data_IF_570403443717
#
_entry.id   IF_570403443717
#
_cell.length_a   1.000
_cell.length_b   1.000
_cell.length_c   1.000
_cell.angle_alpha   90.00
_cell.angle_beta   90.00
_cell.angle_gamma   90.00
#
_symmetry.space_group_name_H-M   'P 1'
#
loop_
_entity.id
_entity.type
_entity.pdbx_description
1 polymer ?
#
# COMPACT_ATOMS: atom_id res chain seq x y z
N UNK A 1 8.31 -40.49 -30.69
CA UNK A 1 7.17 -39.79 -29.96
C UNK A 1 7.83 -39.33 -28.33
N UNK A 2 7.84 -38.07 -28.32
CA UNK A 2 8.48 -37.56 -27.10
C UNK A 2 7.11 -37.19 -26.25
N UNK A 3 6.96 -37.68 -25.21
CA UNK A 3 6.49 -37.45 -24.08
C UNK A 3 6.56 -36.43 -23.38
N UNK A 4 6.64 -35.13 -23.43
CA UNK A 4 6.78 -33.92 -22.72
C UNK A 4 5.79 -33.82 -21.78
N UNK A 5 5.89 -34.58 -20.35
CA UNK A 5 5.31 -34.53 -19.22
C UNK A 5 5.17 -33.19 -18.80
N UNK A 6 4.27 -32.39 -18.87
CA UNK A 6 4.11 -31.23 -18.32
C UNK A 6 4.31 -31.05 -16.69
N UNK A 7 5.67 -30.82 -16.08
CA UNK A 7 5.87 -30.73 -14.92
C UNK A 7 5.01 -29.37 -14.56
N UNK A 8 3.72 -29.67 -14.08
CA UNK A 8 2.69 -28.60 -13.20
C UNK A 8 3.85 -28.72 -12.08
N UNK A 9 4.04 -26.88 -11.61
CA UNK A 9 5.07 -26.75 -10.25
C UNK A 9 3.50 -27.55 -9.21
N UNK A 10 4.52 -27.91 -8.06
CA UNK A 10 3.23 -28.31 -7.17
C UNK A 10 2.79 -27.13 -6.72
N UNK A 11 1.52 -26.94 -6.39
CA UNK A 11 0.42 -26.27 -5.96
C UNK A 11 0.70 -26.71 -4.29
N UNK A 12 1.32 -25.69 -3.28
CA UNK A 12 1.32 -25.83 -2.25
C UNK A 12 0.31 -25.31 -1.50
N UNK A 13 -0.68 -25.88 -0.84
CA UNK A 13 -1.51 -25.71 -0.41
C UNK A 13 -1.94 -25.34 1.09
N UNK A 14 -1.86 -24.24 1.72
CA UNK A 14 -1.97 -23.12 3.07
C UNK A 14 -3.06 -23.12 3.09
N UNK A 15 -3.62 -23.29 3.90
CA UNK A 15 -5.12 -22.64 4.09
C UNK A 15 -5.42 -21.95 5.29
N UNK A 16 -5.21 -20.71 4.78
CA UNK A 16 -6.09 -19.23 5.40
C UNK A 16 -7.14 -18.91 5.32
N UNK A 17 -7.85 -18.57 6.38
CA UNK A 17 -9.21 -17.78 6.14
C UNK A 17 -9.30 -16.35 6.24
N UNK A 18 -9.53 -15.93 5.78
CA UNK A 18 -9.73 -13.98 6.07
C UNK A 18 -10.63 -13.63 7.05
N UNK A 19 -9.88 -13.49 8.46
CA UNK A 19 -10.85 -13.11 9.11
C UNK A 19 -11.47 -11.56 9.02
N UNK A 20 -12.63 -11.10 8.78
CA UNK A 20 -12.78 -9.53 8.90
C UNK A 20 -12.76 -8.98 10.04
N UNK A 21 -11.98 -7.79 9.73
CA UNK A 21 -11.66 -7.11 11.36
C UNK A 21 -13.21 -6.54 11.88
N UNK A 22 -12.55 -7.34 13.30
CA UNK A 22 -14.03 -6.90 14.27
C UNK A 22 -13.76 -5.40 14.71
N UNK A 23 -15.19 -4.66 14.65
CA UNK A 23 -15.66 -3.19 14.77
C UNK A 23 -14.90 -2.04 14.93
N UNK A 24 -15.44 -1.10 13.90
CA UNK A 24 -15.13 -0.03 13.16
C UNK A 24 -13.92 0.76 14.62
N UNK A 25 -12.74 0.41 14.72
CA UNK A 25 -12.35 1.80 15.35
C UNK A 25 -12.03 2.72 14.48
N UNK A 26 -11.54 4.14 14.25
CA UNK A 26 -11.14 5.10 13.58
C UNK A 26 -9.97 4.71 12.85
N UNK A 27 -9.77 4.75 11.44
CA UNK A 27 -8.58 4.62 10.90
C UNK A 27 -7.87 5.42 11.12
N UNK A 28 -6.48 5.18 11.70
CA UNK A 28 -5.55 6.33 11.69
C UNK A 28 -4.44 6.93 10.71
N UNK A 29 -4.07 7.57 10.31
CA UNK A 29 -3.31 8.10 9.43
C UNK A 29 -1.84 9.01 10.09
N UNK A 30 -1.22 8.24 10.35
CA UNK A 30 0.35 8.63 11.07
C UNK A 30 1.23 9.41 9.99
N UNK A 31 1.28 10.55 9.57
CA UNK A 31 1.55 11.51 9.20
C UNK A 31 3.42 13.02 9.77
N UNK A 32 4.07 12.44 9.27
CA UNK A 32 5.40 12.46 9.55
C UNK A 32 6.25 13.45 8.06
N UNK A 33 7.01 14.50 8.48
CA UNK A 33 7.93 15.60 7.39
C UNK A 33 9.53 14.90 7.78
N UNK A 34 10.42 14.90 6.75
CA UNK A 34 11.43 14.87 7.19
C UNK A 34 12.20 14.18 7.61
N UNK A 35 13.88 14.46 7.75
CA UNK A 35 14.16 12.74 8.28
C UNK A 35 13.89 11.79 9.32
N UNK A 36 12.77 11.91 10.27
CA UNK A 36 12.24 11.39 11.44
C UNK A 36 11.39 10.31 11.05
N UNK A 37 11.62 9.71 9.86
CA UNK A 37 10.29 8.57 9.58
C UNK A 37 10.50 7.44 10.89
N UNK A 38 11.22 7.30 11.61
CA UNK A 38 12.23 6.39 12.86
C UNK A 38 11.59 6.42 13.99
N UNK A 39 10.86 7.91 13.75
CA UNK A 39 10.20 8.66 15.46
C UNK A 39 9.11 8.05 15.20
N UNK A 40 8.34 8.49 14.02
CA UNK A 40 6.99 8.38 13.25
C UNK A 40 6.50 6.66 13.79
N UNK A 41 7.75 5.94 13.17
CA UNK A 41 7.41 4.66 13.08
C UNK A 41 7.36 3.84 14.60
N UNK A 42 7.86 4.37 15.22
CA UNK A 42 7.66 3.88 16.65
C UNK A 42 6.73 4.26 17.41
N UNK A 43 5.94 5.19 17.36
CA UNK A 43 4.63 5.36 17.46
C UNK A 43 3.01 4.08 17.24
N UNK A 44 3.69 3.96 16.12
CA UNK A 44 3.18 2.51 15.30
C UNK A 44 3.33 1.40 16.59
N UNK A 45 3.32 1.15 17.69
CA UNK A 45 3.37 0.08 18.54
C UNK A 45 1.85 -0.43 18.96
N UNK A 46 1.09 -1.27 17.82
CA UNK A 46 0.58 -2.32 17.20
C UNK A 46 1.38 -2.83 18.03
N UNK A 47 1.68 -4.12 18.33
CA UNK A 47 2.29 -5.06 18.45
C UNK A 47 2.30 -5.92 17.02
N UNK A 48 2.86 -5.91 16.34
CA UNK A 48 3.82 -7.07 15.27
C UNK A 48 3.54 -8.20 15.93
N UNK A 49 2.02 -8.67 15.66
CA UNK A 49 1.76 -10.26 16.32
C UNK A 49 3.58 -11.28 16.16
N UNK A 50 3.47 -11.56 16.92
CA UNK A 50 5.02 -12.44 17.74
C UNK A 50 5.74 -13.23 16.46
N UNK A 51 7.20 -12.90 16.17
CA UNK A 51 8.00 -13.88 15.49
C UNK A 51 8.15 -14.75 14.04
N UNK A 52 8.16 -13.41 13.25
CA UNK A 52 8.28 -13.60 11.57
C UNK A 52 9.17 -12.18 11.03
N UNK A 53 9.98 -12.22 9.86
CA UNK A 53 10.21 -12.00 8.92
C UNK A 53 9.26 -10.85 8.09
N UNK A 54 8.76 -9.67 8.41
CA UNK A 54 7.61 -8.42 7.80
C UNK A 54 8.38 -8.85 6.20
N UNK A 55 7.08 -8.45 5.68
CA UNK A 55 7.88 -8.49 4.08
C UNK A 55 7.08 -6.92 3.18
N UNK A 56 7.98 -6.31 2.95
CA UNK A 56 8.08 -5.40 2.14
C UNK A 56 7.38 -5.57 0.54
N UNK A 57 6.65 -4.89 0.30
CA UNK A 57 6.02 -4.86 -1.06
C UNK A 57 5.74 -3.66 -1.63
N UNK A 58 6.64 -3.36 -2.95
CA UNK A 58 6.76 -2.37 -3.98
C UNK A 58 6.05 -2.84 -4.84
N UNK A 59 4.51 -2.37 -5.67
CA UNK A 59 3.93 -2.06 -6.55
C UNK A 59 4.62 -1.37 -7.73
N UNK A 60 4.61 -1.76 -9.16
CA UNK A 60 5.30 -1.08 -10.12
C UNK A 60 4.23 0.32 -9.95
N UNK A 61 5.39 1.05 -10.45
CA UNK A 61 5.21 2.80 -11.28
C UNK A 61 4.44 1.88 -12.45
N UNK A 62 2.90 2.52 -12.83
CA UNK A 62 2.20 2.45 -14.08
C UNK A 62 3.27 2.43 -15.44
N UNK A 63 3.64 1.80 -16.29
CA UNK A 63 4.47 1.13 -17.63
C UNK A 63 3.87 2.79 -17.75
N UNK A 64 5.46 3.82 -17.62
CA UNK A 64 5.32 5.09 -18.59
C UNK A 64 5.99 6.44 -18.28
N UNK A 65 6.21 5.85 -16.42
CA UNK A 65 6.33 7.50 -15.22
C UNK A 65 7.83 7.21 -15.75
N UNK A 66 8.59 8.29 -15.83
CA UNK A 66 10.23 8.39 -15.92
C UNK A 66 10.63 8.85 -14.83
N UNK A 67 9.47 8.93 -13.33
CA UNK A 67 9.87 9.56 -12.28
C UNK A 67 10.50 8.64 -11.18
N UNK A 68 11.89 8.49 -10.82
CA UNK A 68 12.51 7.15 -10.12
C UNK A 68 12.01 7.49 -8.55
N UNK A 69 12.07 6.31 -7.69
CA UNK A 69 11.62 6.62 -6.22
C UNK A 69 12.25 7.39 -5.48
N UNK A 70 11.57 8.65 -5.07
CA UNK A 70 12.24 9.26 -3.99
C UNK A 70 13.58 8.67 -3.18
N UNK A 71 14.59 8.63 -3.23
CA UNK A 71 15.14 8.27 -2.26
C UNK A 71 15.36 7.95 -1.25
N UNK A 72 14.33 9.07 -0.35
CA UNK A 72 13.75 9.68 0.48
C UNK A 72 12.63 8.30 1.09
N UNK A 73 11.80 8.02 0.38
CA UNK A 73 10.73 7.39 0.53
C UNK A 73 11.49 6.07 0.51
N UNK A 74 12.53 5.59 0.11
CA UNK A 74 13.28 4.17 -0.05
C UNK A 74 13.98 4.41 1.31
N UNK A 75 14.26 5.16 1.71
CA UNK A 75 15.01 5.06 3.34
C UNK A 75 14.08 4.95 4.25
N UNK A 76 13.09 5.64 3.85
CA UNK A 76 11.59 5.66 5.19
C UNK A 76 11.30 4.09 5.01
N UNK A 77 11.22 3.56 3.85
CA UNK A 77 10.50 2.28 3.94
C UNK A 77 11.75 1.05 4.26
N UNK A 78 13.14 1.44 4.41
CA UNK A 78 14.12 0.98 4.67
C UNK A 78 14.53 0.72 6.13
N UNK A 79 14.27 1.61 6.82
CA UNK A 79 14.94 2.05 8.09
C UNK A 79 13.15 1.67 8.92
N UNK A 80 12.35 1.34 8.60
CA UNK A 80 10.99 0.61 8.90
C UNK A 80 11.60 -0.49 9.18
N UNK A 81 11.27 -1.23 7.96
CA UNK A 81 11.74 -2.54 7.43
C UNK A 81 12.91 -3.08 8.78
N UNK A 82 13.80 -2.62 8.96
CA UNK A 82 14.88 -2.55 10.07
C UNK A 82 14.72 -2.42 11.13
N UNK A 83 13.96 -1.30 11.36
CA UNK A 83 13.35 -1.38 12.69
C UNK A 83 12.50 -2.67 13.22
N UNK A 84 11.47 -2.82 12.34
CA UNK A 84 10.94 -4.17 12.63
C UNK A 84 11.36 -5.14 12.15
N UNK A 85 12.91 -5.36 12.06
CA UNK A 85 13.84 -6.90 12.05
C UNK A 85 14.00 -6.98 11.08
N UNK A 86 14.36 -8.68 10.28
CA UNK A 86 15.07 -9.25 9.08
C UNK A 86 13.35 -8.60 8.32
N UNK A 87 13.24 -8.15 7.53
CA UNK A 87 12.65 -8.05 6.16
C UNK A 87 13.01 -8.06 5.20
N UNK A 88 12.12 -8.77 4.42
CA UNK A 88 11.96 -9.26 3.14
C UNK A 88 11.56 -8.65 1.95
N UNK A 89 12.00 -7.58 0.95
CA UNK A 89 12.00 -6.69 0.52
C UNK A 89 11.03 -7.51 -0.98
N UNK A 90 10.35 -7.54 -1.41
CA UNK A 90 9.51 -8.00 -2.77
C UNK A 90 9.74 -6.89 -3.90
N UNK A 91 9.94 -7.26 -4.81
CA UNK A 91 9.89 -6.49 -5.78
C UNK A 91 9.34 -7.31 -7.27
N UNK A 92 8.27 -6.55 -7.87
CA UNK A 92 7.70 -7.17 -8.73
C UNK A 92 8.59 -6.96 -10.42
N UNK A 93 8.08 -7.65 -11.19
CA UNK A 93 9.42 -8.05 -12.20
C UNK A 93 9.76 -7.18 -13.21
N UNK A 94 8.90 -5.75 -13.34
CA UNK A 94 9.94 -5.33 -14.22
C UNK A 94 10.62 -3.81 -14.94
N UNK A 95 10.36 -3.26 -13.42
CA UNK A 95 11.24 -1.77 -13.19
C UNK A 95 12.59 -2.23 -12.75
N UNK A 96 13.33 -2.62 -13.57
CA UNK A 96 15.42 -3.01 -13.39
C UNK A 96 15.34 -1.70 -12.89
N UNK A 97 15.42 -0.10 -12.79
CA UNK A 97 16.06 0.74 -12.34
C UNK A 97 15.74 1.01 -10.59
N UNK A 98 14.23 0.75 -10.95
CA UNK A 98 13.62 0.73 -9.46
C UNK A 98 14.25 -0.09 -8.26
N UNK A 99 14.19 -1.15 -9.09
CA UNK A 99 15.18 -2.57 -8.37
C UNK A 99 16.66 -2.99 -8.27
N UNK A 100 17.36 -1.99 -9.42
CA UNK A 100 19.09 -2.05 -8.75
C UNK A 100 18.94 -0.83 -7.53
N UNK A 101 18.30 0.16 -7.69
CA UNK A 101 18.10 1.14 -6.82
C UNK A 101 17.61 0.95 -4.86
N UNK A 102 16.23 0.17 -5.15
CA UNK A 102 16.29 -0.59 -3.72
C UNK A 102 17.33 -1.57 -3.18
N UNK A 103 18.09 -2.24 -4.27
CA UNK A 103 18.81 -3.34 -3.94
C UNK A 103 20.22 -2.67 -3.13
N UNK A 104 20.32 -1.62 -4.14
CA UNK A 104 21.69 -0.70 -3.13
C UNK A 104 21.66 0.09 -2.08
N UNK A 105 20.00 -0.03 -1.73
CA UNK A 105 19.56 0.36 -0.65
C UNK A 105 19.62 -0.60 0.39
N UNK A 106 18.84 -1.50 0.05
CA UNK A 106 18.85 -2.74 0.89
C UNK A 106 20.05 -3.09 1.18
N UNK A 107 20.89 -3.36 0.08
CA UNK A 107 22.25 -3.36 0.78
C UNK A 107 23.34 -3.23 1.83
N UNK A 108 22.50 -1.82 2.00
CA UNK A 108 23.12 -0.71 3.71
C UNK A 108 22.45 -1.20 4.10
N UNK A 109 21.76 -1.89 4.86
CA UNK A 109 21.19 -2.38 6.02
C UNK A 109 20.70 -4.19 6.23
N UNK A 110 20.96 -4.39 7.22
CA UNK A 110 20.48 -5.98 7.05
C UNK A 110 19.29 -6.40 6.67
N UNK A 111 18.73 -5.80 5.57
CA UNK A 111 17.29 -6.48 5.03
C UNK A 111 17.53 -6.97 3.63
N UNK A 112 16.89 -8.45 3.37
CA UNK A 112 17.08 -9.17 2.28
C UNK A 112 15.84 -8.38 1.47
N UNK A 113 16.12 -8.90 -0.04
CA UNK A 113 15.68 -8.43 -1.00
C UNK A 113 15.31 -9.59 -1.79
N UNK A 114 14.09 -9.83 -2.18
CA UNK A 114 13.44 -11.21 -2.74
C UNK A 114 12.86 -10.96 -3.87
N UNK A 115 13.03 -11.46 -4.93
CA UNK A 115 12.23 -11.32 -6.42
C UNK A 115 11.33 -12.19 -6.46
N UNK A 116 9.91 -11.24 -6.54
CA UNK A 116 8.45 -12.13 -5.96
C UNK A 116 8.12 -12.75 -7.17
N UNK A 117 8.77 -11.71 -8.42
CA UNK A 117 7.89 -12.91 -9.90
C UNK A 117 8.39 -13.91 -10.51
N UNK A 118 9.22 -14.67 -9.85
CA UNK A 118 9.51 -16.04 -9.94
C UNK A 118 9.90 -17.35 -8.82
N UNK A 119 8.78 -16.76 -7.95
CA UNK A 119 8.33 -17.98 -7.02
C UNK A 119 7.42 -19.10 -7.16
N UNK A 120 7.25 -19.96 -6.46
CA UNK A 120 5.75 -20.70 -6.51
C UNK A 120 4.73 -20.18 -5.65
N UNK A 121 3.52 -20.36 -6.62
CA UNK A 121 2.15 -19.61 -6.11
C UNK A 121 1.79 -20.55 -5.34
N UNK A 122 0.98 -19.54 -4.55
CA UNK A 122 0.06 -20.25 -3.08
C UNK A 122 -1.59 -19.61 -3.39
N UNK A 123 -2.24 -20.48 -3.16
CA UNK A 123 -3.82 -20.23 -3.27
C UNK A 123 -4.31 -19.71 -1.57
N UNK A 124 -4.95 -18.61 -2.46
CA UNK A 124 -6.18 -17.61 -0.77
C UNK A 124 -7.25 -18.29 -1.30
N UNK A 125 -8.00 -19.09 -0.51
CA UNK A 125 -9.38 -19.19 -0.57
C UNK A 125 -10.21 -17.67 0.14
N UNK A 126 -10.98 -17.02 -0.14
CA UNK A 126 -11.66 -15.35 0.17
C UNK A 126 -12.92 -16.29 0.72
N UNK A 127 -13.46 -15.91 1.78
CA UNK A 127 -14.31 -16.11 2.66
C UNK A 127 -15.74 -16.21 2.07
N UNK A 128 -16.94 -16.22 2.66
CA UNK A 128 -17.77 -16.13 1.76
C UNK A 128 -18.56 -14.69 1.82
N UNK A 129 -17.81 -13.79 2.01
CA UNK A 129 -18.10 -12.24 1.74
C UNK A 129 -18.12 -11.94 0.15
N UNK A 130 -17.04 -12.62 -0.07
CA UNK A 130 -16.46 -12.63 -1.48
C UNK A 130 -17.28 -12.52 -2.18
N UNK A 131 -18.08 -11.38 -3.36
CA UNK A 131 -18.75 -11.63 -3.75
C UNK A 131 -18.65 -12.61 -5.31
N UNK A 132 -17.69 -12.19 -5.79
CA UNK A 132 -17.29 -12.79 -7.02
C UNK A 132 -15.94 -13.35 -7.11
N UNK A 133 -15.09 -13.13 -6.32
CA UNK A 133 -13.25 -13.99 -6.00
C UNK A 133 -13.54 -14.94 -4.98
N UNK A 134 -13.72 -16.46 -5.48
CA UNK A 134 -13.92 -17.41 -4.97
C UNK A 134 -12.45 -17.92 -3.91
N UNK A 135 -11.23 -17.46 -4.88
CA UNK A 135 -10.01 -17.66 -4.32
C UNK A 135 -9.20 -16.26 -5.35
N UNK A 136 -7.94 -16.49 -4.97
CA UNK A 136 -6.60 -15.60 -5.50
C UNK A 136 -5.19 -16.15 -5.45
N UNK A 137 -5.01 -16.23 -6.23
CA UNK A 137 -3.79 -16.80 -6.32
C UNK A 137 -2.55 -15.99 -6.27
N UNK A 138 -1.91 -16.40 -4.92
CA UNK A 138 -0.52 -14.79 -4.36
C UNK A 138 0.65 -16.09 -4.88
N UNK A 139 1.77 -15.00 -4.73
CA UNK A 139 3.02 -15.04 -4.50
C UNK A 139 3.52 -16.04 -3.25
N UNK A 140 3.99 -17.21 -3.08
CA UNK A 140 4.26 -18.62 -1.73
C UNK A 140 4.57 -17.52 -0.66
N UNK A 141 5.80 -16.52 -1.15
CA UNK A 141 6.46 -15.91 0.13
C UNK A 141 5.74 -14.59 0.25
N UNK A 142 4.73 -14.38 -0.40
CA UNK A 142 3.77 -13.30 0.22
C UNK A 142 2.90 -13.65 1.17
N UNK A 143 2.16 -14.81 0.88
CA UNK A 143 1.36 -16.00 1.05
C UNK A 143 1.69 -15.95 3.00
N UNK A 144 3.22 -16.62 2.68
CA UNK A 144 3.58 -17.26 3.99
C UNK A 144 3.87 -15.86 5.24
N UNK A 145 3.83 -14.76 4.17
CA UNK A 145 4.79 -13.52 5.30
C UNK A 145 3.54 -12.88 6.73
N UNK A 146 4.21 -12.80 7.42
CA UNK A 146 3.68 -12.83 8.87
C UNK A 146 2.79 -11.29 9.00
N UNK A 147 3.29 -10.17 7.72
CA UNK A 147 3.11 -9.14 7.41
C UNK A 147 3.51 -8.72 6.11
N UNK A 148 2.35 -8.03 5.81
CA UNK A 148 2.59 -7.15 4.49
C UNK A 148 2.74 -6.00 4.82
N UNK A 149 4.04 -4.86 3.64
CA UNK A 149 4.21 -3.59 3.66
C UNK A 149 3.42 -3.46 2.41
N UNK A 150 2.33 -2.40 2.02
CA UNK A 150 2.02 -2.16 0.69
C UNK A 150 2.65 -0.41 0.37
N UNK A 151 3.50 0.18 -0.39
CA UNK A 151 3.94 1.33 -0.87
C UNK A 151 3.09 1.92 -1.89
N UNK A 152 2.19 3.14 -1.47
CA UNK A 152 1.91 3.40 -2.07
C UNK A 152 2.46 5.14 -2.31
N UNK A 153 2.03 5.52 -3.47
CA UNK A 153 2.36 7.16 -3.38
C UNK A 153 1.47 8.03 -4.56
N UNK A 154 1.23 9.42 -4.03
CA UNK A 154 0.38 10.20 -4.55
C UNK A 154 0.70 10.05 -6.26
N UNK A 155 1.78 10.49 -6.39
CA UNK A 155 2.24 10.20 -7.88
C UNK A 155 1.55 9.19 -9.35
N UNK A 156 1.35 8.12 -8.62
CA UNK A 156 1.18 7.28 -8.85
C UNK A 156 -0.23 6.45 -8.91
N UNK A 157 -1.31 7.30 -8.51
CA UNK A 157 -2.21 7.18 -7.75
C UNK A 157 -3.54 7.69 -8.89
N UNK A 158 -3.84 6.54 -9.78
CA UNK A 158 -4.39 7.19 -10.83
C UNK A 158 -5.74 6.65 -10.31
N UNK A 159 -6.19 4.89 -10.10
CA UNK A 159 -7.10 4.60 -10.17
C UNK A 159 -6.78 3.59 -8.31
N UNK A 160 -7.49 4.03 -7.16
CA UNK A 160 -7.56 3.08 -5.74
C UNK A 160 -7.28 1.38 -6.14
N UNK A 161 -6.66 0.88 -5.45
CA UNK A 161 -6.95 -0.82 -5.25
C UNK A 161 -6.46 -1.31 -6.37
N UNK A 162 -5.47 -0.69 -7.12
CA UNK A 162 -4.51 -1.42 -8.13
C UNK A 162 -3.24 -2.45 -7.32
N UNK A 163 -3.01 -1.78 -6.32
CA UNK A 163 -1.81 -2.50 -5.49
C UNK A 163 -1.93 -4.16 -6.25
N UNK A 164 -3.01 -4.65 -5.42
CA UNK A 164 -2.90 -6.46 -5.07
C UNK A 164 -3.25 -7.17 -6.62
N UNK A 165 -3.75 -6.16 -7.69
CA UNK A 165 -3.49 -6.87 -9.12
C UNK A 165 -2.59 -6.83 -9.39
N UNK A 166 -1.24 -5.76 -9.36
CA UNK A 166 0.09 -6.73 -10.02
C UNK A 166 0.67 -7.39 -9.27
N UNK A 167 0.26 -7.78 -7.80
CA UNK A 167 0.93 -8.60 -7.16
C UNK A 167 0.70 -10.32 -7.07
N UNK A 168 -0.80 -10.58 -7.95
CA UNK A 168 -1.34 -11.70 -7.97
C UNK A 168 -0.77 -12.62 -9.15
N UNK A 169 -1.44 -13.58 -9.39
CA UNK A 169 -1.21 -14.77 -10.57
C UNK A 169 -1.32 -13.78 -11.69
N UNK A 170 -1.40 -13.58 -12.93
CA UNK A 170 -1.60 -13.28 -14.00
C UNK A 170 -3.41 -13.97 -14.17
N UNK A 171 -3.25 -14.94 -14.15
CA UNK A 171 -5.05 -15.13 -14.35
C UNK A 171 -6.00 -14.56 -13.41
N UNK A 172 -5.81 -14.52 -12.10
CA UNK A 172 -6.70 -13.36 -11.06
C UNK A 172 -6.78 -12.08 -11.60
N UNK A 173 -5.39 -11.77 -12.11
CA UNK A 173 -5.06 -10.28 -12.32
C UNK A 173 -6.66 -10.08 -13.68
N UNK A 174 -6.32 -10.95 -14.71
CA UNK A 174 -7.28 -11.02 -15.59
C UNK A 174 -8.50 -11.23 -15.55
N UNK A 175 -8.81 -12.35 -14.49
CA UNK A 175 -10.22 -12.45 -13.90
C UNK A 175 -10.75 -11.00 -13.32
N UNK A 176 -9.69 -10.58 -12.91
CA UNK A 176 -10.27 -9.01 -12.14
C UNK A 176 -10.69 -7.65 -13.15
N UNK A 177 -9.28 -7.99 -14.15
CA UNK A 177 -9.59 -7.24 -15.08
C UNK A 177 -10.63 -6.64 -16.52
N UNK A 178 -11.32 -7.96 -16.76
CA UNK A 178 -12.28 -8.22 -17.85
C UNK A 178 -13.56 -8.66 -17.29
N UNK A 179 -14.09 -8.54 -15.97
CA UNK A 179 -15.32 -9.18 -15.39
C UNK A 179 -15.98 -7.79 -15.48
N UNK A 180 -17.59 -8.42 -15.55
CA UNK A 180 -18.69 -7.19 -16.07
C UNK A 180 -18.47 -6.10 -14.46
N UNK A 181 -17.69 -6.23 -13.46
CA UNK A 181 -17.95 -5.30 -12.12
C UNK A 181 -16.68 -5.54 -11.87
N UNK A 182 -15.50 -4.99 -12.83
CA UNK A 182 -14.59 -4.75 -12.51
C UNK A 182 -14.10 -4.25 -11.43
N UNK A 183 -14.71 -3.09 -11.21
CA UNK A 183 -14.06 -1.87 -9.85
C UNK A 183 -14.63 -3.02 -8.51
N UNK A 184 -15.77 -3.29 -8.26
CA UNK A 184 -16.16 -4.27 -7.51
C UNK A 184 -14.70 -5.34 -7.05
N UNK A 185 -14.49 -5.81 -7.88
CA UNK A 185 -13.22 -7.36 -8.71
C UNK A 185 -12.51 -6.72 -8.41
N UNK A 186 -11.73 -5.62 -8.44
CA UNK A 186 -10.36 -4.66 -8.15
C UNK A 186 -10.47 -4.50 -6.42
N UNK A 187 -11.67 -4.11 -5.69
CA UNK A 187 -11.72 -3.90 -4.32
C UNK A 187 -12.02 -5.07 -3.80
N UNK A 188 -12.48 -6.24 -3.87
CA UNK A 188 -12.48 -7.46 -3.27
C UNK A 188 -10.97 -7.60 -3.43
N UNK A 189 -10.46 -7.87 -4.73
CA UNK A 189 -8.83 -8.17 -4.35
C UNK A 189 -8.40 -7.37 -3.65
N UNK A 190 -8.57 -6.31 -3.70
CA UNK A 190 -7.44 -5.44 -2.66
C UNK A 190 -7.79 -5.76 -0.84
N UNK A 191 -9.43 -6.09 -0.95
CA UNK A 191 -9.16 -6.94 0.85
C UNK A 191 -8.88 -8.25 0.92
N UNK A 192 -8.60 -9.04 0.04
CA UNK A 192 -8.41 -10.51 -0.12
C UNK A 192 -6.57 -10.52 0.72
N UNK A 193 -6.04 -9.57 1.48
CA UNK A 193 -5.03 -9.60 1.69
C UNK A 193 -4.57 -8.99 2.87
N UNK A 194 -4.50 -8.52 4.29
CA UNK A 194 -4.07 -7.51 5.08
C UNK A 194 -2.74 -6.99 4.48
N UNK A 195 -2.53 -5.36 4.51
CA UNK A 195 -1.05 -5.03 4.81
C UNK A 195 -1.02 -3.67 5.50
N UNK A 196 0.45 -3.34 6.22
CA UNK A 196 0.38 -2.16 6.37
C UNK A 196 0.46 -1.28 5.27
N UNK A 197 0.37 0.19 5.06
CA UNK A 197 0.44 1.07 4.02
C UNK A 197 1.17 2.57 4.37
N UNK A 198 2.16 2.45 3.65
CA UNK A 198 3.34 3.63 3.52
C UNK A 198 3.16 4.05 2.74
N UNK A 199 2.56 5.18 2.78
CA UNK A 199 2.32 7.01 2.11
C UNK A 199 3.65 7.25 1.88
N UNK A 200 3.28 7.57 0.38
CA UNK A 200 4.26 8.92 -0.08
C UNK A 200 3.64 10.24 -0.43
N UNK A 201 3.13 10.79 0.64
CA UNK A 201 1.92 12.22 0.23
C UNK A 201 2.99 13.25 -0.22
N UNK A 202 4.02 12.97 -0.51
CA UNK A 202 4.88 14.19 -1.10
C UNK A 202 4.30 14.70 -2.16
N UNK A 203 3.69 16.39 -2.13
CA UNK A 203 3.53 16.62 -3.60
C UNK A 203 4.30 17.14 -4.56
N UNK A 204 3.56 16.59 -5.81
CA UNK A 204 4.77 16.59 -6.55
C UNK A 204 5.59 15.36 -6.91
N UNK A 205 5.82 14.30 -6.15
CA UNK A 205 6.50 13.08 -6.77
C UNK A 205 7.71 13.18 -5.98
N UNK A 206 7.67 13.64 -4.61
CA UNK A 206 9.09 13.75 -4.60
C UNK A 206 10.65 15.27 -4.99
N UNK A 207 10.31 15.74 -5.70
CA UNK A 207 11.36 16.91 -6.37
C UNK A 207 10.83 18.23 -5.58
N UNK A 208 11.17 18.02 -3.85
CA UNK A 208 10.51 19.27 -3.42
C UNK A 208 12.50 19.87 -3.18
N UNK A 209 12.42 21.30 -3.28
CA UNK A 209 13.16 21.87 -3.21
C UNK A 209 14.68 21.37 -2.18
N UNK A 210 15.61 21.81 -2.44
CA UNK A 210 16.86 21.53 -1.19
C UNK A 210 16.55 21.18 0.26
N UNK A 211 15.51 21.93 0.45
CA UNK A 211 15.23 22.08 2.04
C UNK A 211 13.24 21.77 2.17
N UNK A 212 12.95 20.80 1.32
CA UNK A 212 11.72 20.47 1.52
C UNK A 212 11.71 18.63 1.91
N UNK A 213 11.38 18.31 3.28
CA UNK A 213 11.50 16.94 3.70
C UNK A 213 10.46 16.49 2.85
N UNK A 214 10.08 14.86 2.51
CA UNK A 214 8.78 14.29 1.80
C UNK A 214 8.38 14.05 3.14
N UNK A 215 6.90 13.99 2.86
CA UNK A 215 6.15 13.65 3.88
C UNK A 215 5.31 12.33 3.48
N UNK A 216 5.72 11.18 4.60
CA UNK A 216 5.02 10.00 4.90
C UNK A 216 4.07 9.91 6.00
N UNK A 217 2.78 9.52 5.30
CA UNK A 217 1.66 8.68 5.78
C UNK A 217 1.74 6.86 6.37
N UNK A 218 0.99 6.85 7.58
CA UNK A 218 1.13 5.01 7.88
C UNK A 218 -0.38 4.95 8.11
N UNK A 219 -0.65 3.91 7.60
CA UNK A 219 -2.18 3.28 8.04
C UNK A 219 -2.56 1.50 7.94
N UNK A 220 -3.32 1.17 8.18
CA UNK A 220 -3.54 -0.33 8.06
C UNK A 220 -4.82 -0.54 7.57
N UNK A 221 -5.64 0.42 7.22
CA UNK A 221 -7.14 0.59 6.60
C UNK A 221 -6.80 1.16 5.17
N UNK A 222 -6.79 0.10 4.41
CA UNK A 222 -7.20 0.41 2.30
C UNK A 222 -7.56 1.65 2.18
N UNK A 223 -8.90 1.76 2.63
CA UNK A 223 -9.95 2.93 2.20
C UNK A 223 -8.72 4.29 2.82
N UNK A 224 -8.43 4.52 4.00
CA UNK A 224 -7.31 5.29 4.56
C UNK A 224 -6.45 5.87 3.34
N UNK A 225 -5.93 4.51 3.28
CA UNK A 225 -4.68 4.71 2.67
C UNK A 225 -4.77 5.19 1.15
N UNK A 226 -5.63 4.16 0.13
CA UNK A 226 -6.05 4.86 -0.83
C UNK A 226 -6.83 6.83 -1.13
N UNK A 227 -7.47 7.19 0.33
CA UNK A 227 -8.01 8.21 -0.01
C UNK A 227 -7.23 9.30 0.00
N UNK A 228 -6.16 8.95 1.33
CA UNK A 228 -5.09 10.31 1.43
C UNK A 228 -4.07 10.35 0.49
N UNK A 229 -3.84 9.26 -0.24
CA UNK A 229 -3.01 9.17 -1.77
C UNK A 229 -3.78 10.16 -2.62
N UNK A 230 -4.74 9.51 -3.17
CA UNK A 230 -5.54 10.35 -4.24
C UNK A 230 -5.82 12.25 -3.63
N UNK A 231 -6.24 12.09 -1.81
CA UNK A 231 -6.57 13.72 -1.75
C UNK A 231 -4.93 14.38 -2.23
N UNK A 232 -3.94 13.89 -1.84
CA UNK A 232 -2.58 14.19 -1.69
C UNK A 232 -2.62 14.81 -3.70
N UNK A 233 -2.29 13.91 -4.29
CA UNK A 233 -2.48 13.44 -5.72
C UNK A 233 -3.51 15.05 -5.93
N UNK A 234 -4.72 14.73 -5.91
CA UNK A 234 -5.48 15.85 -6.13
C UNK A 234 -4.85 17.32 -5.60
N UNK A 235 -4.34 17.49 -4.73
CA UNK A 235 -3.62 18.92 -4.14
C UNK A 235 -2.44 19.21 -4.62
N UNK A 236 -1.92 18.13 -5.62
CA UNK A 236 -1.23 18.77 -7.02
C UNK A 236 -1.66 19.17 -8.01
N UNK A 237 -2.40 18.78 -8.38
CA UNK A 237 -3.48 18.97 -9.50
C UNK A 237 -4.72 20.23 -9.53
N UNK A 238 -4.78 20.62 -8.42
CA UNK A 238 -5.08 22.73 -8.58
C UNK A 238 -4.43 23.16 -8.63
N UNK A 239 -3.21 22.96 -8.29
CA UNK A 239 -1.92 24.11 -8.68
C UNK A 239 -2.10 24.49 -10.22
N UNK A 240 -2.69 23.31 -11.08
CA UNK A 240 -2.62 23.08 -12.54
C UNK A 240 -4.14 23.43 -12.81
N UNK A 241 -4.94 23.94 -12.61
CA UNK A 241 -6.39 24.07 -12.74
C UNK A 241 -7.53 23.16 -12.99
N UNK A 242 -6.81 21.78 -12.96
CA UNK A 242 -7.51 20.66 -13.19
C UNK A 242 -8.77 20.52 -11.50
N UNK A 243 -10.23 20.51 -12.47
CA UNK A 243 -11.56 19.87 -11.26
C UNK A 243 -11.29 18.33 -11.88
N UNK A 244 -11.34 17.47 -10.84
CA UNK A 244 -11.92 16.09 -10.67
C UNK A 244 -12.63 15.72 -9.53
N UNK A 245 -13.65 14.60 -9.67
CA UNK A 245 -14.35 14.03 -8.72
C UNK A 245 -13.77 14.21 -7.17
N UNK A 246 -14.65 14.22 -6.17
CA UNK A 246 -13.19 14.50 -4.86
C UNK A 246 -13.21 12.53 -4.62
N UNK A 247 -12.11 12.33 -3.69
CA UNK A 247 -11.25 10.96 -3.62
C UNK A 247 -12.78 10.04 -3.26
N UNK A 248 -14.06 10.89 -2.30
CA UNK A 248 -15.07 10.11 -2.12
C UNK A 248 -15.80 9.34 -3.23
N UNK A 249 -16.19 9.60 -4.58
CA UNK A 249 -16.84 9.92 -5.70
C UNK A 249 -16.26 8.74 -6.32
N UNK A 250 -15.07 8.42 -6.13
CA UNK A 250 -14.49 7.64 -7.25
C UNK A 250 -15.76 5.99 -6.94
N UNK A 251 -15.72 4.92 -7.95
CA UNK A 251 -16.70 3.82 -8.35
C UNK A 251 -15.85 2.85 -7.20
N UNK A 252 -14.64 2.91 -7.41
CA UNK A 252 -14.32 1.49 -6.93
C UNK A 252 -14.10 2.59 -4.91
N UNK A 253 -14.03 3.12 -4.72
CA UNK A 253 -14.10 3.47 -3.47
C UNK A 253 -15.50 3.31 -2.66
N UNK A 254 -16.49 3.54 -3.49
CA UNK A 254 -17.63 3.30 -3.25
C UNK A 254 -18.35 1.84 -3.13
N UNK A 255 -17.59 0.88 -4.36
CA UNK A 255 -17.64 -0.33 -3.45
C UNK A 255 -16.33 -0.48 -2.38
N UNK A 256 -15.75 0.03 -2.23
CA UNK A 256 -15.11 -0.45 -1.01
C UNK A 256 -16.19 -0.34 0.43
N UNK A 257 -16.88 0.83 0.03
CA UNK A 257 -17.69 1.16 1.35
C UNK A 257 -18.85 0.10 1.38
N UNK A 258 -19.40 -0.21 0.50
CA UNK A 258 -20.50 -1.19 0.04
C UNK A 258 -20.21 -2.24 0.74
N UNK A 259 -18.76 -2.90 0.80
CA UNK A 259 -17.93 -4.24 0.95
C UNK A 259 -17.53 -4.12 2.48
N UNK A 260 -17.60 -2.52 2.83
CA UNK A 260 -16.96 -2.63 4.65
C UNK A 260 -15.66 -2.90 4.80
N UNK A 261 -15.20 -2.55 3.91
CA UNK A 261 -13.24 -2.79 4.38
C UNK A 261 -13.03 -1.85 4.85
N UNK A 262 -13.30 -0.81 5.62
CA UNK A 262 -12.76 -0.14 6.61
C UNK A 262 -13.70 1.22 6.84
N UNK A 263 -13.12 2.28 6.80
CA UNK A 263 -13.85 3.01 7.08
C UNK A 263 -15.56 3.36 5.88
N UNK A 264 -16.28 3.90 6.32
CA UNK A 264 -17.28 3.66 5.64
C UNK A 264 -17.90 5.94 5.88
N UNK A 265 -16.74 6.61 6.41
CA UNK A 265 -17.07 7.99 6.31
C UNK A 265 -15.42 8.62 6.46
N UNK A 266 -15.48 9.67 5.90
CA UNK A 266 -14.26 10.88 6.63
C UNK A 266 -13.66 10.80 7.66
N UNK A 267 -15.43 10.89 8.52
CA UNK A 267 -15.06 11.18 10.15
C UNK A 267 -14.66 9.91 10.79
N UNK A 268 -14.49 9.01 9.90
CA UNK A 268 -13.73 7.85 10.70
C UNK A 268 -12.57 7.58 10.71
N UNK A 269 -11.82 8.79 9.73
CA UNK A 269 -10.41 8.82 9.24
C UNK A 269 -9.78 9.93 10.52
N UNK A 270 -8.78 9.59 11.47
CA UNK A 270 -8.25 10.52 12.25
C UNK A 270 -6.50 10.59 11.42
N UNK A 271 -6.23 11.80 11.15
CA UNK A 271 -4.91 12.29 10.60
C UNK A 271 -4.39 13.03 11.82
N UNK A 272 -2.97 12.23 12.28
CA UNK A 272 -2.11 12.42 13.02
C UNK A 272 -0.70 12.68 12.84
N UNK A 273 -0.70 14.26 13.29
CA UNK A 273 0.38 14.76 12.82
C UNK A 273 1.45 15.02 14.38
N UNK A 274 2.67 15.28 14.59
CA UNK A 274 3.04 15.97 15.87
C UNK A 274 3.17 17.66 15.61
N UNK A 275 2.80 17.87 16.80
CA UNK A 275 2.72 19.65 17.26
C UNK A 275 3.99 20.27 16.70
N UNK A 276 4.83 19.53 16.51
CA UNK A 276 6.48 20.13 16.09
C UNK A 276 7.37 19.88 15.02
N UNK A 277 5.96 19.90 14.00
CA UNK A 277 6.00 18.96 12.85
C UNK A 277 4.84 20.11 11.70
N UNK A 278 5.24 21.37 11.57
CA UNK A 278 4.17 21.94 10.91
C UNK A 278 4.05 21.67 9.63
N UNK A 279 4.92 21.08 8.78
CA UNK A 279 4.75 20.41 7.27
C UNK A 279 3.51 19.26 7.26
N UNK A 280 3.73 18.43 8.21
CA UNK A 280 2.51 17.27 8.14
C UNK A 280 1.83 17.85 8.85
N UNK A 281 1.54 18.61 9.64
CA UNK A 281 -0.12 19.56 10.25
C UNK A 281 -0.10 20.09 9.27
N UNK A 282 -0.09 21.39 8.46
CA UNK A 282 -0.36 21.78 7.40
C UNK A 282 -1.28 20.78 6.25
N UNK A 283 -0.45 19.72 5.72
CA UNK A 283 -0.73 18.85 5.09
C UNK A 283 -1.83 17.90 5.51
N UNK A 284 -2.11 17.72 7.16
CA UNK A 284 -3.01 16.93 7.71
C UNK A 284 -4.18 17.92 7.13
N UNK A 285 -4.20 18.88 7.76
CA UNK A 285 -5.18 20.08 7.44
C UNK A 285 -5.87 20.00 6.10
N UNK A 286 -4.87 19.99 5.04
CA UNK A 286 -5.11 20.02 3.71
C UNK A 286 -5.84 18.75 3.52
N UNK A 287 -5.47 17.53 3.52
CA UNK A 287 -6.05 16.12 3.57
C UNK A 287 -7.73 15.99 3.91
N UNK A 288 -7.58 16.41 5.25
CA UNK A 288 -8.43 16.69 6.22
C UNK A 288 -9.79 17.31 5.91
N UNK A 289 -9.62 18.73 4.58
CA UNK A 289 -10.63 19.18 4.00
C UNK A 289 -11.01 18.46 2.98
N UNK A 290 -10.26 17.53 1.85
CA UNK A 290 -10.81 16.81 0.53
C UNK A 290 -11.42 15.45 1.11
N UNK A 291 -10.96 14.83 2.35
CA UNK A 291 -11.52 13.64 2.46
C UNK A 291 -12.35 13.71 3.89
N UNK A 292 -12.90 14.67 4.23
CA UNK A 292 -13.69 15.14 5.63
C UNK A 292 -13.16 14.43 6.80
N UNK A 293 -11.81 14.11 6.82
CA UNK A 293 -11.15 13.79 7.83
C UNK A 293 -11.16 14.76 9.08
N UNK A 294 -10.89 13.85 10.65
CA UNK A 294 -10.30 14.34 11.55
C UNK A 294 -8.80 14.55 11.99
N UNK A 295 -8.66 16.11 12.25
CA UNK A 295 -6.68 16.08 12.39
C UNK A 295 -6.49 15.89 13.78
N UNK A 296 -6.06 15.23 14.72
CA UNK A 296 -5.28 15.23 15.68
C UNK A 296 -4.09 15.69 16.11
N UNK A 297 -3.54 16.65 16.49
CA UNK A 297 -2.10 17.38 16.95
C UNK A 297 -1.46 16.81 18.06
N UNK A 298 -0.27 15.75 18.35
CA UNK A 298 -0.13 15.36 19.48
C UNK A 298 1.38 16.39 19.80
N UNK A 299 1.21 16.02 21.13
CA UNK A 299 2.25 17.04 22.05
C UNK A 299 3.32 16.55 22.12
N UNK A 300 3.15 15.59 21.86
CA UNK A 300 4.33 13.98 22.53
C UNK A 300 5.36 14.52 21.92
#
# INVERSE_FOLDING_TARGET
MNAIAALRPPRVRLERRYQPPEVARPAVVELASGHYPLAAFSALRQPIPSAGTPHLLIPETTRGQRRGTSPFFAQAALAWAAAVGQAQVGLPATDRRCRDRWLELAARSDTQVMDIAHGPWARLHLDAHAFALTSIDLPASIFAAPSVIGLLRAEHAREPFTFWSEIVHPNTRLRASVGDDRDRLLVELAAAHQAIWLLDLTPGGGVTASDGGAIVGVTDDVIAAELCVLAARQLSWIRAGFEEPGPWEHPRVQAATELRLGVDTGRDIALRASANDDVAIRLAERLARRIDAVVLIDSR
#
